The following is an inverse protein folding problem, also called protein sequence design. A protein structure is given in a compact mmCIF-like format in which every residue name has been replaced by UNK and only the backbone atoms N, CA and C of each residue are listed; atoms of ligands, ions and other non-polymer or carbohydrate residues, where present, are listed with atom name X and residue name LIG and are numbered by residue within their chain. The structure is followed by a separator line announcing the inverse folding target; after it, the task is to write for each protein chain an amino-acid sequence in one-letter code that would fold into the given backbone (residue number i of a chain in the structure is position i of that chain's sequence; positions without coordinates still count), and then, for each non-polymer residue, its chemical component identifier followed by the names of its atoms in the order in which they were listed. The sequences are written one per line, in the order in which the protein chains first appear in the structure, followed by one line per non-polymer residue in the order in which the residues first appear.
data_IF_435988032501
#
_entry.id   IF_435988032501
#
_cell.length_a   1.000
_cell.length_b   1.000
_cell.length_c   1.000
_cell.angle_alpha   90.00
_cell.angle_beta   90.00
_cell.angle_gamma   90.00
#
_symmetry.space_group_name_H-M   'P 1'
#
loop_
_entity.id
_entity.type
_entity.pdbx_description
1 polymer ?
#
# COMPACT_ATOMS: atom_id res chain seq x y z
N UNK A 1 -2.03 12.48 -11.84
CA UNK A 1 -0.94 11.23 -12.85
C UNK A 1 -0.28 11.98 -13.77
N UNK A 2 1.12 12.28 -13.46
CA UNK A 2 1.90 13.22 -14.31
C UNK A 2 2.61 12.51 -15.72
N UNK A 3 2.38 13.05 -17.09
CA UNK A 3 2.52 12.56 -18.27
C UNK A 3 3.58 11.13 -18.21
N UNK A 4 4.41 11.39 -17.42
CA UNK A 4 5.47 10.48 -17.96
C UNK A 4 5.21 8.83 -17.09
N UNK A 5 4.44 9.26 -15.47
CA UNK A 5 4.13 8.28 -15.34
C UNK A 5 3.45 7.04 -16.13
N UNK A 6 2.56 7.93 -17.03
CA UNK A 6 1.28 6.94 -17.68
C UNK A 6 2.03 6.23 -18.86
N UNK A 7 3.08 7.22 -19.49
CA UNK A 7 3.64 6.40 -20.18
C UNK A 7 4.71 5.51 -20.13
N UNK A 8 5.22 5.30 -19.29
CA UNK A 8 5.91 4.20 -18.27
C UNK A 8 5.20 3.01 -18.35
N UNK A 9 3.95 3.00 -17.36
CA UNK A 9 2.91 2.29 -17.79
C UNK A 9 2.22 1.48 -18.55
N UNK A 10 2.27 2.33 -19.48
CA UNK A 10 1.76 1.99 -21.26
C UNK A 10 3.02 1.01 -21.37
N UNK A 11 4.23 1.80 -21.02
CA UNK A 11 5.26 0.66 -21.91
C UNK A 11 5.63 -0.81 -21.05
N UNK A 12 5.06 -0.88 -19.90
CA UNK A 12 5.04 -1.70 -19.44
C UNK A 12 4.30 -2.79 -19.79
N UNK A 13 2.34 -2.25 -19.79
CA UNK A 13 1.74 -3.20 -20.20
C UNK A 13 1.89 -3.56 -21.28
N UNK A 14 3.00 -3.21 -22.38
CA UNK A 14 2.82 -4.05 -23.72
C UNK A 14 4.54 -4.52 -23.66
N UNK A 15 4.93 -4.77 -22.49
CA UNK A 15 6.57 -5.20 -22.30
C UNK A 15 6.52 -6.50 -21.44
N UNK A 16 6.26 -7.90 -21.90
CA UNK A 16 6.06 -8.86 -20.54
C UNK A 16 7.83 -9.07 -19.63
N UNK A 17 8.35 -8.73 -20.52
CA UNK A 17 10.05 -8.83 -20.48
C UNK A 17 10.61 -8.09 -18.84
N UNK A 18 10.00 -6.57 -19.63
CA UNK A 18 9.83 -5.68 -18.65
C UNK A 18 8.79 -6.02 -17.10
N UNK A 19 7.86 -6.56 -17.61
CA UNK A 19 6.97 -6.79 -16.37
C UNK A 19 7.27 -7.65 -15.71
N UNK A 20 7.84 -9.15 -15.89
CA UNK A 20 8.62 -10.28 -15.29
C UNK A 20 10.10 -8.82 -14.26
N UNK A 21 10.77 -8.70 -15.06
CA UNK A 21 11.54 -7.26 -14.34
C UNK A 21 11.35 -6.35 -13.49
N UNK A 22 10.36 -6.13 -13.08
CA UNK A 22 9.40 -5.09 -12.38
C UNK A 22 8.88 -6.10 -10.87
N UNK A 23 9.02 -6.98 -11.42
CA UNK A 23 8.12 -8.03 -10.61
C UNK A 23 9.35 -8.47 -9.13
N UNK A 24 10.49 -8.82 -10.31
CA UNK A 24 11.45 -9.04 -9.25
C UNK A 24 12.60 -8.23 -8.36
N UNK A 25 11.63 -6.80 -8.29
CA UNK A 25 12.10 -5.66 -7.61
C UNK A 25 11.96 -5.96 -6.07
N UNK A 26 13.24 -5.61 -5.17
CA UNK A 26 13.40 -5.70 -4.01
C UNK A 26 12.69 -4.49 -3.31
N UNK A 27 12.56 -3.47 -4.28
CA UNK A 27 12.42 -2.10 -3.22
C UNK A 27 11.42 -1.16 -4.60
N UNK A 28 10.41 -0.44 -3.81
CA UNK A 28 9.86 0.23 -4.80
C UNK A 28 10.63 1.24 -5.25
N UNK A 29 12.29 1.79 -4.96
CA UNK A 29 12.96 2.26 -5.46
C UNK A 29 13.14 1.84 -6.44
N UNK A 30 13.42 -0.06 -6.76
CA UNK A 30 14.10 -0.27 -8.06
C UNK A 30 13.32 -0.09 -9.01
N UNK A 31 12.33 -0.02 -9.14
CA UNK A 31 11.11 0.30 -10.33
C UNK A 31 11.84 1.55 -11.04
N UNK A 32 11.79 2.62 -9.94
CA UNK A 32 12.20 4.13 -10.09
C UNK A 32 13.95 4.14 -11.08
N UNK A 33 14.56 3.07 -10.66
CA UNK A 33 15.81 2.76 -11.39
C UNK A 33 15.72 2.21 -12.63
N UNK A 34 14.90 1.34 -12.94
CA UNK A 34 14.45 0.61 -14.12
C UNK A 34 13.84 1.46 -14.97
N UNK A 35 12.56 2.28 -14.46
CA UNK A 35 12.17 2.95 -15.50
C UNK A 35 12.96 4.32 -16.24
N UNK A 36 14.07 4.62 -15.30
CA UNK A 36 14.92 5.60 -15.37
C UNK A 36 15.92 5.13 -17.02
N UNK A 37 16.19 3.79 -16.58
CA UNK A 37 17.37 3.13 -17.57
C UNK A 37 16.49 3.36 -19.11
N UNK A 38 15.32 2.81 -19.24
CA UNK A 38 14.44 3.19 -20.29
C UNK A 38 13.92 4.12 -20.53
N UNK A 39 14.33 5.08 -20.19
CA UNK A 39 14.39 6.67 -21.08
C UNK A 39 13.06 7.44 -20.14
N UNK A 40 12.38 6.53 -18.61
CA UNK A 40 11.35 7.84 -17.98
C UNK A 40 12.16 8.16 -17.08
N UNK A 41 11.16 9.67 -16.23
CA UNK A 41 11.75 10.16 -15.40
C UNK A 41 10.49 10.11 -14.56
N UNK A 42 10.32 8.86 -13.71
CA UNK A 42 9.54 8.54 -12.71
C UNK A 42 10.29 8.40 -11.31
N UNK A 43 9.74 9.13 -10.16
CA UNK A 43 10.24 8.83 -8.80
C UNK A 43 9.28 7.72 -7.86
N UNK A 44 10.17 7.60 -6.79
CA UNK A 44 9.99 6.17 -6.07
C UNK A 44 8.27 6.84 -5.29
N UNK A 45 8.77 8.34 -5.03
CA UNK A 45 7.05 8.35 -4.63
C UNK A 45 6.18 8.47 -5.68
N UNK A 46 6.11 8.49 -7.02
CA UNK A 46 5.42 8.83 -7.81
C UNK A 46 4.75 7.57 -8.03
N UNK A 47 5.53 6.20 -8.16
CA UNK A 47 5.08 4.96 -8.34
C UNK A 47 4.50 4.34 -6.92
N UNK A 48 4.82 4.65 -5.34
CA UNK A 48 4.10 4.33 -4.45
C UNK A 48 2.58 5.29 -4.36
N UNK A 49 2.49 6.12 -4.56
CA UNK A 49 1.20 6.64 -4.83
C UNK A 49 0.57 6.15 -5.88
N UNK A 50 0.98 5.40 -6.97
CA UNK A 50 0.29 5.47 -8.21
C UNK A 50 -0.11 3.89 -8.05
N UNK A 51 0.39 3.11 -7.20
CA UNK A 51 0.09 1.50 -6.77
C UNK A 51 -1.34 2.06 -5.76
N UNK A 52 -0.87 2.70 -4.64
CA UNK A 52 -2.34 3.04 -3.82
C UNK A 52 -3.44 3.71 -4.30
N UNK A 53 -3.15 4.66 -5.91
CA UNK A 53 -4.16 5.20 -6.12
C UNK A 53 -5.23 3.81 -7.55
N UNK A 54 -4.42 3.08 -7.83
CA UNK A 54 -4.84 1.80 -8.54
C UNK A 54 -5.33 0.81 -6.95
N UNK A 55 -5.20 0.65 -6.43
CA UNK A 55 -6.01 0.03 -5.20
C UNK A 55 -7.39 0.69 -4.65
N UNK A 56 -7.49 1.92 -4.42
CA UNK A 56 -8.65 2.59 -4.57
C UNK A 56 -9.74 2.74 -6.01
N UNK A 57 -9.40 2.34 -6.86
CA UNK A 57 -10.17 1.89 -8.35
C UNK A 57 -10.12 0.43 -8.13
N UNK A 58 -9.92 -0.35 -7.49
CA UNK A 58 -10.24 -1.85 -7.40
C UNK A 58 -11.78 -1.88 -7.42
N UNK A 59 -12.74 -3.18 -7.73
CA UNK A 59 -13.80 -3.73 -7.32
C UNK A 59 -13.93 -4.57 -5.67
N UNK A 60 -15.06 -4.18 -5.54
CA UNK A 60 -14.93 -4.90 -4.09
C UNK A 60 -14.66 -6.22 -3.88
N UNK A 61 -14.82 -7.06 -4.75
CA UNK A 61 -14.07 -8.69 -5.03
C UNK A 61 -12.95 -8.54 -5.17
N UNK A 62 -12.37 -7.60 -5.97
CA UNK A 62 -10.68 -7.32 -6.37
C UNK A 62 -10.38 -6.92 -4.78
N UNK A 63 -10.92 -5.99 -3.87
CA UNK A 63 -10.19 -5.19 -2.94
C UNK A 63 -10.38 -6.46 -1.82
N UNK A 64 -11.25 -7.83 -1.58
CA UNK A 64 -11.44 -8.74 -0.87
C UNK A 64 -10.27 -9.63 -1.09
N UNK A 65 -9.86 -10.08 -1.92
CA UNK A 65 -9.05 -10.45 -2.39
C UNK A 65 -7.50 -10.19 -2.09
N UNK A 66 -7.57 -8.79 -2.55
CA UNK A 66 -6.40 -8.00 -1.88
C UNK A 66 -5.60 -8.25 -0.54
N UNK A 67 -6.68 -8.00 -0.15
CA UNK A 67 -7.19 -7.80 1.45
C UNK A 67 -6.59 -9.44 2.52
N UNK A 68 -6.73 -10.30 1.55
CA UNK A 68 -6.59 -11.74 1.96
C UNK A 68 -5.03 -12.38 1.38
N UNK A 69 -4.52 -11.08 0.76
CA UNK A 69 -3.05 -11.21 0.63
C UNK A 69 -3.10 -11.90 -0.40
N UNK A 70 -4.03 -12.37 -1.03
CA UNK A 70 -4.28 -13.02 -2.41
C UNK A 70 -3.02 -12.43 -3.97
N UNK A 71 -2.30 -12.99 -4.09
CA UNK A 71 -1.57 -11.86 -5.89
C UNK A 71 -2.88 -11.27 -6.42
N UNK A 72 -3.31 -10.20 -6.75
CA UNK A 72 -3.87 -9.85 -7.72
C UNK A 72 -3.61 -9.79 -9.21
N UNK A 73 -4.30 -10.84 -9.84
CA UNK A 73 -3.87 -10.23 -11.37
C UNK A 73 -3.79 -9.18 -11.99
N UNK A 74 -4.41 -8.44 -11.57
CA UNK A 74 -4.62 -6.96 -12.00
C UNK A 74 -4.09 -6.02 -11.02
N UNK A 75 -2.84 -5.43 -12.00
CA UNK A 75 -2.23 -4.08 -11.12
C UNK A 75 -0.42 -3.98 -10.72
N UNK A 76 0.25 -3.55 -11.52
CA UNK A 76 0.93 -3.33 -11.49
C UNK A 76 1.53 -2.87 -9.95
N UNK A 77 1.94 -4.23 -9.04
CA UNK A 77 2.03 -4.22 -7.32
C UNK A 77 3.71 -4.77 -7.79
N UNK A 78 4.88 -3.83 -7.99
CA UNK A 78 6.26 -3.99 -8.28
C UNK A 78 7.06 -3.75 -6.42
N UNK A 79 7.57 -4.32 -6.83
CA UNK A 79 8.29 -4.15 -4.91
C UNK A 79 8.07 -5.33 -4.02
N UNK A 80 9.01 -6.04 -3.01
CA UNK A 80 9.17 -7.35 -2.54
C UNK A 80 8.60 -8.44 -3.21
N UNK A 81 9.95 -8.64 -4.14
CA UNK A 81 9.50 -9.66 -5.30
C UNK A 81 7.97 -10.26 -5.89
N UNK A 82 7.49 -9.21 -5.79
CA UNK A 82 5.74 -9.20 -6.54
C UNK A 82 4.95 -9.39 -5.21
N UNK A 83 5.30 -9.61 -3.61
CA UNK A 83 4.22 -9.27 -2.90
C UNK A 83 3.79 -7.87 -2.63
N UNK A 84 3.59 -7.34 -3.48
CA UNK A 84 3.07 -5.34 -3.58
C UNK A 84 4.06 -5.11 -1.98
N UNK A 85 4.07 -3.70 -2.35
CA UNK A 85 4.34 -3.41 -1.10
C UNK A 85 3.16 -2.35 -0.30
N UNK A 86 2.07 -1.99 -0.75
CA UNK A 86 0.68 -2.31 0.12
C UNK A 86 0.07 -3.26 0.64
N UNK A 87 0.62 -4.73 0.34
CA UNK A 87 -0.09 -5.67 1.31
C UNK A 87 0.91 -6.55 2.43
N UNK A 88 1.09 -5.23 3.18
CA UNK A 88 1.64 -4.87 4.25
C UNK A 88 1.09 -4.51 5.38
N UNK A 89 0.14 -4.66 5.80
CA UNK A 89 -1.22 -4.10 6.40
C UNK A 89 -0.23 -3.51 8.03
N UNK A 90 0.01 -4.17 8.82
CA UNK A 90 0.90 -3.86 9.82
C UNK A 90 2.30 -2.70 9.84
N UNK A 91 2.79 -3.08 8.43
CA UNK A 91 3.88 -1.94 8.39
C UNK A 91 3.31 -0.69 7.95
N UNK A 92 2.15 -0.66 7.23
CA UNK A 92 1.77 0.40 7.39
C UNK A 92 0.95 1.38 8.14
N UNK A 93 0.50 0.55 8.80
CA UNK A 93 -0.03 0.55 10.48
C UNK A 93 0.42 1.56 11.39
N UNK A 94 1.91 0.75 11.46
CA UNK A 94 2.93 1.34 12.00
C UNK A 94 3.41 2.43 11.80
N UNK A 95 3.35 2.96 10.40
CA UNK A 95 4.14 4.20 9.66
C UNK A 95 3.29 5.06 10.25
N UNK A 96 1.94 5.17 9.74
CA UNK A 96 0.72 6.09 9.95
C UNK A 96 0.49 6.40 11.35
N UNK A 97 0.89 5.42 12.31
CA UNK A 97 1.32 5.61 13.84
C UNK A 97 2.18 6.75 14.16
N UNK A 98 3.52 6.16 13.84
CA UNK A 98 4.55 7.19 13.65
C UNK A 98 4.67 8.31 13.11
N UNK A 99 3.98 8.72 11.79
CA UNK A 99 4.20 9.70 11.70
C UNK A 99 2.67 10.47 11.82
N UNK A 100 1.76 10.33 12.87
CA UNK A 100 0.42 11.06 13.14
C UNK A 100 -0.61 11.54 12.33
N UNK A 101 -0.01 10.64 11.20
CA UNK A 101 -0.66 10.99 9.87
C UNK A 101 -1.71 9.93 9.19
N UNK A 102 -2.81 10.67 9.80
CA UNK A 102 -4.36 9.90 9.11
C UNK A 102 -5.30 10.88 9.02
N UNK A 103 -6.04 10.90 8.20
CA UNK A 103 -7.47 11.58 7.66
C UNK A 103 -8.54 11.37 8.30
N UNK A 104 -9.23 11.45 8.68
CA UNK A 104 -10.67 10.94 8.85
C UNK A 104 -10.90 9.97 8.10
N UNK A 105 -11.71 8.84 8.40
CA UNK A 105 -11.68 7.55 7.66
C UNK A 105 -13.26 8.11 7.14
N UNK A 106 -13.79 9.12 7.96
CA UNK A 106 -15.44 9.39 8.25
C UNK A 106 -16.38 8.16 8.12
N UNK A 107 -15.57 7.01 8.91
CA UNK A 107 -16.23 5.36 9.40
C UNK A 107 -16.30 5.37 10.88
N UNK A 108 -16.91 5.70 11.82
CA UNK A 108 -16.90 5.43 13.25
C UNK A 108 -15.97 4.80 14.12
N UNK A 109 -16.37 3.68 13.33
CA UNK A 109 -15.73 1.94 13.85
C UNK A 109 -14.32 2.00 13.55
N UNK A 110 -13.49 2.30 12.39
CA UNK A 110 -12.52 2.75 11.93
C UNK A 110 -11.41 3.50 13.03
N UNK A 111 -12.47 4.86 12.88
CA UNK A 111 -11.31 5.88 13.14
C UNK A 111 -11.13 5.43 15.03
N UNK A 112 -12.00 5.19 15.31
CA UNK A 112 -12.42 4.90 17.22
C UNK A 112 -11.25 3.42 17.31
N UNK A 113 -11.12 2.66 16.25
CA UNK A 113 -10.30 1.35 15.99
C UNK A 113 -9.00 2.01 16.14
N UNK A 114 -8.39 3.10 15.23
CA UNK A 114 -7.14 3.69 15.21
C UNK A 114 -6.92 5.10 16.30
N UNK A 115 -8.00 5.07 16.67
CA UNK A 115 -7.68 5.56 18.46
C UNK A 115 -7.17 4.77 19.41
N UNK A 116 -7.97 3.65 19.25
CA UNK A 116 -7.60 2.65 20.39
C UNK A 116 -6.26 2.12 19.78
N UNK A 117 -5.54 1.80 18.75
CA UNK A 117 -4.68 1.49 18.29
C UNK A 117 -3.28 2.34 18.65
N UNK A 118 -3.20 3.54 18.95
CA UNK A 118 -2.91 4.97 19.65
C UNK A 118 -2.66 4.82 20.92
N UNK A 119 -3.57 4.76 21.33
CA UNK A 119 -3.30 4.59 22.94
C UNK A 119 -2.99 3.33 23.88
N UNK A 120 -3.02 1.90 22.70
CA UNK A 120 -3.04 0.74 23.77
C UNK A 120 -1.79 -0.24 23.04
N UNK A 121 -0.59 -0.27 23.42
CA UNK A 121 0.59 -0.85 22.94
C UNK A 121 0.53 -2.29 22.57
N UNK A 122 -0.32 -2.77 23.48
CA UNK A 122 -0.47 -4.53 23.30
C UNK A 122 -1.25 -4.63 22.16
N UNK A 123 -2.19 -3.86 21.72
CA UNK A 123 -3.01 -3.74 20.24
C UNK A 123 -1.94 -3.45 19.30
N UNK A 124 -1.17 -2.15 19.81
CA UNK A 124 -0.26 -1.97 18.52
C UNK A 124 0.64 -2.71 18.30
N UNK A 125 1.30 -3.52 19.34
CA UNK A 125 2.39 -4.73 19.17
C UNK A 125 1.92 -6.17 18.18
N UNK A 126 0.39 -6.31 18.30
CA UNK A 126 -0.25 -7.52 17.85
C UNK A 126 -0.54 -7.30 16.50
N UNK A 127 -0.66 -6.01 16.00
CA UNK A 127 -0.38 -5.51 14.42
C UNK A 127 0.29 -5.26 13.42
N UNK A 128 1.62 -4.94 14.32
CA UNK A 128 3.00 -5.30 13.83
C UNK A 128 3.30 -6.36 13.14
N UNK A 129 2.67 -7.20 13.16
CA UNK A 129 2.44 -8.64 12.98
C UNK A 129 1.50 -9.08 11.78
N UNK A 130 0.89 -8.36 11.41
CA UNK A 130 -0.86 -8.48 10.73
C UNK A 130 0.49 -8.03 9.57
N UNK A 131 0.05 -9.46 8.73
CA UNK A 131 0.48 -9.49 7.10
C UNK A 131 -0.57 -8.59 5.89
N UNK A 132 -1.89 -9.55 6.58
CA UNK A 132 -2.80 -8.91 5.53
C UNK A 132 -3.86 -7.78 6.26
N UNK A 133 -4.57 -7.67 4.88
CA UNK A 133 -5.50 -6.89 6.03
C UNK A 133 -6.75 -7.28 6.54
N UNK A 134 -7.00 -8.63 6.05
CA UNK A 134 -7.92 -9.10 7.20
C UNK A 134 -6.95 -9.73 8.34
N UNK A 135 -5.85 -9.93 8.78
CA UNK A 135 -5.03 -10.17 9.43
C UNK A 135 -5.56 -8.69 10.78
N UNK A 136 -5.56 -7.68 10.32
CA UNK A 136 -5.80 -6.78 11.26
C UNK A 136 -7.00 -6.82 11.37
N UNK A 137 -8.36 -6.72 10.51
CA UNK A 137 -10.28 -6.93 10.85
C UNK A 137 -9.97 -7.85 11.75
N UNK A 138 -9.54 -8.99 11.61
CA UNK A 138 -9.58 -10.54 12.71
C UNK A 138 -9.31 -9.94 13.85
N UNK A 139 -8.12 -8.82 14.28
CA UNK A 139 -7.84 -8.14 15.67
C UNK A 139 -9.00 -7.14 15.96
N UNK A 140 -9.27 -6.73 14.78
CA UNK A 140 -10.47 -5.57 15.70
C UNK A 140 -11.27 -6.21 16.01
N UNK A 141 -11.84 -6.99 14.93
CA UNK A 141 -13.16 -8.19 15.73
C UNK A 141 -12.76 -8.36 16.65
N UNK A 142 -11.61 -8.58 17.75
CA UNK A 142 -11.41 -9.25 19.02
C UNK A 142 -10.99 -8.37 20.24
N UNK A 143 -11.09 -7.23 19.73
CA UNK A 143 -11.36 -5.71 20.53
C UNK A 143 -13.12 -5.11 20.20
N UNK A 144 -13.75 -5.62 19.44
CA UNK A 144 -15.08 -5.52 19.01
C UNK A 144 -15.67 -4.32 18.03
N UNK A 145 -14.85 -4.24 17.31
CA UNK A 145 -14.89 -3.23 16.05
C UNK A 145 -15.31 -4.28 14.63
N UNK A 146 -16.33 -3.91 14.07
CA UNK A 146 -16.61 -4.34 13.33
C UNK A 146 -16.05 -3.33 12.11
N UNK A 147 -15.63 -4.03 11.68
CA UNK A 147 -14.53 -2.99 10.32
C UNK A 147 -14.51 -4.03 8.98
N UNK A 148 -14.87 -3.81 7.79
CA UNK A 148 -14.73 -4.45 6.76
C UNK A 148 -13.02 -4.24 5.94
N UNK A 149 -12.89 -5.36 5.40
CA UNK A 149 -11.33 -5.48 5.58
C UNK A 149 -11.13 -4.83 3.67
N UNK A 150 -12.33 -4.33 3.07
CA UNK A 150 -12.42 -3.67 1.84
C UNK A 150 -12.32 -2.16 2.14
N UNK A 151 -13.05 -1.97 2.92
CA UNK A 151 -12.95 -0.38 3.26
C UNK A 151 -11.55 -0.07 4.08
N UNK A 152 -11.09 -1.02 4.96
CA UNK A 152 -9.17 -0.36 5.63
C UNK A 152 -8.53 -0.29 4.55
N UNK A 153 -8.23 -1.30 3.84
CA UNK A 153 -7.41 -1.17 2.19
C UNK A 153 -7.55 0.22 1.47
N UNK A 154 -8.88 0.41 1.10
CA UNK A 154 -9.33 1.29 0.70
C UNK A 154 -9.00 3.05 1.18
N UNK A 155 -8.83 2.46 2.66
CA UNK A 155 -8.62 4.16 3.81
C UNK A 155 -7.17 4.06 3.53
N UNK A 156 -6.33 2.58 3.79
CA UNK A 156 -5.10 2.43 3.89
C UNK A 156 -4.36 3.21 2.80
N UNK A 157 -4.82 3.02 1.13
CA UNK A 157 -4.50 3.48 0.43
C UNK A 157 -4.55 5.10 0.36
N UNK A 158 -5.75 5.33 0.42
CA UNK A 158 -6.09 6.71 0.36
C UNK A 158 -5.12 7.63 1.27
N UNK A 159 -4.91 7.25 2.65
CA UNK A 159 -3.69 7.60 3.17
C UNK A 159 -2.48 7.85 2.39
N UNK A 160 -2.05 7.11 1.99
CA UNK A 160 -1.05 6.55 1.08
C UNK A 160 -0.49 7.96 -0.25
N UNK A 161 -1.66 7.81 -1.19
CA UNK A 161 -1.99 9.04 -2.10
C UNK A 161 -1.47 9.96 -1.41
N UNK A 162 -2.01 10.49 0.22
CA UNK A 162 -1.66 11.66 0.50
C UNK A 162 -0.47 12.09 1.10
N UNK A 163 0.68 11.06 1.14
CA UNK A 163 1.91 11.02 1.59
C UNK A 163 2.56 12.22 1.14
N UNK A 164 3.42 13.20 2.04
CA UNK A 164 4.51 14.01 1.17
C UNK A 164 5.59 12.85 0.93
N UNK A 165 6.31 14.22 -0.30
CA UNK A 165 7.54 13.03 -1.00
C UNK A 165 8.68 12.61 -0.12
N UNK A 166 9.04 13.12 0.59
CA UNK A 166 10.16 12.65 1.77
C UNK A 166 9.46 11.10 2.30
N UNK A 167 8.04 11.42 2.85
CA UNK A 167 7.46 9.96 3.02
C UNK A 167 7.54 8.90 2.32
N UNK A 168 6.92 8.93 1.09
CA UNK A 168 6.86 8.72 0.16
C UNK A 168 8.21 8.19 -0.23
N UNK A 169 8.92 8.55 -0.46
CA UNK A 169 10.70 8.11 -1.36
C UNK A 169 10.94 7.06 0.05
N UNK A 170 10.79 7.60 1.60
CA UNK A 170 11.46 6.66 2.63
C UNK A 170 10.88 5.32 2.32
N UNK A 171 9.45 5.25 2.10
CA UNK A 171 8.95 3.89 2.59
C UNK A 171 9.31 3.40 1.31
N UNK A 172 9.32 3.81 -0.11
CA UNK A 172 10.00 3.40 -1.17
C UNK A 172 10.87 2.66 -1.33
N UNK A 173 12.04 3.29 -0.59
CA UNK A 173 13.52 2.73 -0.50
C UNK A 173 13.11 1.36 0.42
N UNK A 174 12.38 0.82 1.34
CA UNK A 174 12.74 -0.13 2.70
C UNK A 174 13.29 0.60 3.91
N UNK A 175 13.11 1.72 3.65
CA UNK A 175 13.93 2.44 5.13
C UNK A 175 12.54 2.26 6.26
N UNK A 176 12.62 1.07 7.07
CA UNK A 176 11.83 0.72 8.33
C UNK A 176 12.19 1.89 9.19
#
# INVERSE_FOLDING_TARGET
MLQGLKEFFARVSADQALQDRLYRTKEVADVAVIAREIGFTVTPAEIVRAQAGRVVLLSLEELENLAAGKKAKTGAQWGREGNGWLDNAGFWIDQFIRWGSNQPANEQQLEDFFARIKEDEVVQRELLHAKTYNDVVKTAHTYGYDILSSTLIRYMSTQILMLDDEKAEKVACGTR
#
